data_IF_975815919589
#
_entry.id   IF_975815919589
#
_cell.length_a   1.000
_cell.length_b   1.000
_cell.length_c   1.000
_cell.angle_alpha   90.00
_cell.angle_beta   90.00
_cell.angle_gamma   90.00
#
_symmetry.space_group_name_H-M   'P 1'
#
loop_
_entity.id
_entity.type
_entity.pdbx_description
1 polymer ?
#
# COMPACT_ATOMS: atom_id res chain seq x y z
N UNK A 1 43.62 -4.87 46.68
CA UNK A 1 43.66 -5.55 45.76
C UNK A 1 42.46 -5.58 44.69
N UNK A 2 43.25 -4.61 43.63
CA UNK A 2 42.73 -4.16 42.36
C UNK A 2 41.74 -5.42 41.73
N UNK A 3 40.28 -5.30 41.23
CA UNK A 3 39.84 -5.67 39.98
C UNK A 3 39.52 -4.38 38.78
N UNK A 4 40.44 -4.69 38.09
CA UNK A 4 40.17 -3.88 36.60
C UNK A 4 38.99 -4.55 36.06
N UNK A 5 37.87 -4.27 35.88
CA UNK A 5 36.72 -4.26 34.62
C UNK A 5 37.39 -3.94 33.01
N UNK A 6 37.75 -4.78 32.41
CA UNK A 6 37.49 -4.45 30.71
C UNK A 6 36.21 -4.58 29.97
N UNK A 7 36.22 -3.29 29.93
CA UNK A 7 34.73 -3.14 29.48
C UNK A 7 35.06 -2.91 27.56
N UNK A 8 35.09 -3.94 27.06
CA UNK A 8 35.24 -4.08 25.61
C UNK A 8 33.77 -3.50 24.84
N UNK A 9 34.09 -2.24 24.15
CA UNK A 9 33.11 -1.64 23.48
C UNK A 9 33.07 -2.50 22.30
N UNK A 10 32.21 -3.26 21.85
CA UNK A 10 31.72 -3.24 20.20
C UNK A 10 30.77 -2.38 19.62
N UNK A 11 31.36 -1.90 18.96
CA UNK A 11 30.73 -0.94 17.72
C UNK A 11 29.95 -2.02 17.01
N UNK A 12 28.70 -2.05 16.71
CA UNK A 12 28.10 -2.57 15.51
C UNK A 12 27.98 -1.71 14.57
N UNK A 13 28.98 -2.36 13.54
CA UNK A 13 28.60 -1.25 12.28
C UNK A 13 27.00 -1.71 11.43
N UNK A 14 26.18 -1.21 12.01
CA UNK A 14 25.00 -1.58 10.97
C UNK A 14 25.02 -1.01 9.72
N UNK A 15 25.49 -2.38 8.70
CA UNK A 15 25.37 -2.25 7.31
C UNK A 15 24.23 -2.78 6.90
N UNK A 16 23.20 -1.81 6.14
CA UNK A 16 21.84 -2.35 5.62
C UNK A 16 22.37 -3.04 4.82
N UNK A 17 22.45 -4.44 4.49
CA UNK A 17 22.12 -5.36 3.18
C UNK A 17 20.67 -5.39 2.87
N UNK A 18 20.33 -5.08 2.08
CA UNK A 18 19.24 -5.22 1.16
C UNK A 18 19.13 -6.79 0.66
N UNK A 19 18.18 -7.36 1.17
CA UNK A 19 17.64 -8.60 0.67
C UNK A 19 18.25 -9.67 0.71
N UNK A 20 19.20 -9.91 1.41
CA UNK A 20 19.78 -11.25 1.28
C UNK A 20 20.14 -11.89 2.52
N UNK A 21 19.61 -12.96 2.53
CA UNK A 21 19.92 -13.75 3.94
C UNK A 21 21.15 -14.80 3.61
N UNK A 22 21.98 -15.11 4.41
CA UNK A 22 23.33 -15.82 3.98
C UNK A 22 23.24 -17.14 5.38
N UNK A 23 22.78 -17.87 4.77
CA UNK A 23 22.89 -19.22 5.76
C UNK A 23 23.91 -19.95 5.65
N UNK A 24 24.97 -19.99 6.72
CA UNK A 24 26.12 -20.71 6.40
C UNK A 24 25.74 -22.13 6.49
N UNK A 25 26.01 -23.17 6.12
CA UNK A 25 25.91 -24.78 6.12
C UNK A 25 27.55 -25.41 5.92
N UNK A 26 27.85 -26.15 7.15
CA UNK A 26 29.15 -26.63 6.70
C UNK A 26 28.95 -28.18 6.37
N UNK A 27 29.22 -28.25 4.67
CA UNK A 27 29.54 -29.41 4.37
C UNK A 27 31.00 -30.19 3.98
N UNK A 28 31.84 -30.74 4.51
CA UNK A 28 33.04 -31.08 4.25
C UNK A 28 34.06 -30.68 3.73
N UNK A 29 34.52 -29.35 4.79
CA UNK A 29 35.67 -28.53 4.29
C UNK A 29 35.77 -27.18 3.42
N UNK A 30 34.72 -27.09 2.14
CA UNK A 30 34.26 -25.96 1.84
C UNK A 30 33.63 -25.28 2.59
N UNK A 31 33.77 -23.82 1.89
CA UNK A 31 32.66 -22.90 2.45
C UNK A 31 31.76 -22.70 1.34
N UNK A 32 30.83 -23.47 0.57
CA UNK A 32 30.09 -23.31 -0.35
C UNK A 32 29.12 -22.20 0.43
N UNK A 33 29.37 -20.76 -0.21
CA UNK A 33 27.68 -19.60 -0.25
C UNK A 33 26.41 -20.11 -0.93
N UNK A 34 25.84 -20.47 -1.03
CA UNK A 34 24.55 -21.04 -1.91
C UNK A 34 23.98 -18.95 -1.50
N UNK A 35 24.22 -18.15 -2.63
CA UNK A 35 23.06 -17.25 -2.74
C UNK A 35 21.52 -18.05 -2.84
N UNK A 36 20.18 -17.98 -1.86
CA UNK A 36 19.36 -18.04 -2.34
C UNK A 36 18.92 -16.91 -3.03
N UNK A 37 18.84 -16.90 -4.45
CA UNK A 37 17.56 -15.59 -4.84
C UNK A 37 16.34 -15.40 -3.97
N UNK A 38 16.13 -14.06 -3.95
CA UNK A 38 14.71 -13.61 -3.47
C UNK A 38 13.66 -14.02 -3.67
N UNK A 39 13.09 -15.20 -2.82
CA UNK A 39 11.95 -15.59 -3.70
C UNK A 39 10.74 -14.73 -3.68
N UNK A 40 10.05 -14.58 -4.48
CA UNK A 40 9.15 -13.60 -4.77
C UNK A 40 7.79 -14.10 -3.87
N UNK A 41 7.82 -13.02 -3.17
CA UNK A 41 6.20 -13.02 -1.84
C UNK A 41 5.31 -12.56 -2.49
N UNK A 42 4.26 -13.23 -2.01
CA UNK A 42 2.62 -13.03 -2.04
C UNK A 42 2.40 -11.92 -1.22
N UNK A 43 1.71 -10.97 -1.63
CA UNK A 43 0.81 -9.42 -0.51
C UNK A 43 -0.46 -9.22 -1.35
N UNK A 44 -1.14 -8.78 -0.38
CA UNK A 44 -2.56 -7.85 -0.75
C UNK A 44 -2.26 -6.84 -1.09
N UNK A 45 -2.90 -5.73 -1.77
CA UNK A 45 -2.87 -4.42 -1.69
C UNK A 45 -3.21 -3.42 -0.39
N UNK A 46 -4.21 -3.72 0.00
CA UNK A 46 -4.96 -3.50 1.46
C UNK A 46 -6.45 -4.10 2.03
N UNK A 47 -7.45 -3.49 1.29
CA UNK A 47 -9.26 -3.34 1.28
C UNK A 47 -9.43 -4.82 1.13
N UNK A 48 -10.61 -5.30 2.36
CA UNK A 48 -11.40 -6.56 1.66
C UNK A 48 -12.66 -6.22 2.12
N UNK A 49 -13.67 -6.74 1.68
CA UNK A 49 -14.55 -6.75 1.34
C UNK A 49 -15.29 -6.70 2.89
N UNK A 50 -15.97 -5.32 3.64
CA UNK A 50 -16.16 -5.52 4.58
C UNK A 50 -17.39 -6.70 5.05
N UNK A 51 -17.22 -7.19 6.05
CA UNK A 51 -18.30 -8.07 6.70
C UNK A 51 -19.86 -8.16 6.46
N UNK A 52 -20.96 -8.58 6.38
CA UNK A 52 -22.21 -8.06 6.54
C UNK A 52 -22.49 -7.87 7.89
N UNK A 53 -21.90 -8.74 9.07
CA UNK A 53 -22.16 -8.30 9.97
C UNK A 53 -21.98 -7.32 10.73
N UNK A 54 -20.49 -7.05 10.51
CA UNK A 54 -19.70 -6.12 10.75
C UNK A 54 -20.85 -4.67 10.34
N UNK A 55 -21.39 -4.38 9.32
CA UNK A 55 -21.92 -3.44 8.90
C UNK A 55 -23.44 -3.61 9.49
N UNK A 56 -23.86 -4.22 9.70
CA UNK A 56 -25.44 -4.19 10.74
C UNK A 56 -24.89 -4.10 11.70
N UNK A 57 -24.16 -4.73 12.37
CA UNK A 57 -23.92 -4.48 14.60
C UNK A 57 -22.28 -4.04 14.55
N UNK A 58 -22.00 -2.91 14.40
CA UNK A 58 -20.43 -2.27 14.11
C UNK A 58 -20.22 -1.69 15.72
N UNK A 59 -19.25 -2.53 16.10
CA UNK A 59 -18.52 -2.46 17.11
C UNK A 59 -16.87 -2.44 17.25
N UNK A 60 -16.88 -2.14 18.48
CA UNK A 60 -15.08 -2.67 18.60
C UNK A 60 -14.79 -4.02 18.56
N UNK A 61 -15.75 -4.69 19.26
CA UNK A 61 -15.67 -6.19 19.15
C UNK A 61 -15.58 -6.78 17.78
N UNK A 62 -16.97 -6.53 17.09
CA UNK A 62 -17.10 -6.93 15.48
C UNK A 62 -15.55 -6.19 15.13
N UNK A 63 -15.41 -5.36 15.13
CA UNK A 63 -14.25 -4.85 14.23
C UNK A 63 -13.07 -5.83 14.34
N UNK A 64 -12.82 -5.71 15.80
CA UNK A 64 -11.60 -6.85 15.85
C UNK A 64 -11.39 -8.44 15.83
N UNK A 65 -12.75 -8.56 15.27
CA UNK A 65 -13.53 -10.02 15.05
C UNK A 65 -13.30 -10.23 13.72
N UNK A 66 -13.85 -9.12 12.92
CA UNK A 66 -13.39 -8.57 11.58
C UNK A 66 -12.44 -8.51 10.72
N UNK A 67 -11.26 -7.93 11.59
CA UNK A 67 -9.53 -7.96 11.12
C UNK A 67 -9.51 -9.42 11.69
N UNK A 68 -10.04 -9.97 12.79
CA UNK A 68 -9.00 -11.66 12.55
C UNK A 68 -9.44 -12.53 11.58
N UNK A 69 -10.45 -12.49 11.10
CA UNK A 69 -10.87 -13.19 10.15
C UNK A 69 -10.30 -13.11 8.76
N UNK A 70 -10.33 -11.97 8.56
CA UNK A 70 -9.41 -11.52 7.09
C UNK A 70 -7.87 -11.93 7.13
N UNK A 71 -7.34 -11.48 8.19
CA UNK A 71 -6.40 -11.91 8.47
C UNK A 71 -6.05 -13.21 8.31
N UNK A 72 -6.83 -13.89 8.99
CA UNK A 72 -6.62 -15.82 9.00
C UNK A 72 -7.11 -16.23 7.49
N UNK A 73 -8.23 -15.62 6.99
CA UNK A 73 -8.34 -15.75 5.36
C UNK A 73 -7.19 -15.85 4.64
N UNK A 74 -6.26 -14.75 4.81
CA UNK A 74 -5.19 -14.19 3.63
C UNK A 74 -3.86 -15.67 4.16
N UNK A 75 -3.91 -15.78 5.85
CA UNK A 75 -3.08 -16.68 5.96
C UNK A 75 -3.19 -18.29 5.36
N UNK A 76 -4.19 -18.43 5.69
CA UNK A 76 -4.88 -19.55 5.22
C UNK A 76 -4.81 -19.98 3.85
N UNK A 77 -4.91 -18.79 3.05
CA UNK A 77 -5.15 -18.52 1.69
C UNK A 77 -3.05 -18.88 1.43
N UNK A 78 -2.31 -18.60 2.52
CA UNK A 78 -0.71 -19.15 1.66
C UNK A 78 -0.24 -17.52 2.01
N UNK A 79 -1.29 -16.33 1.58
CA UNK A 79 -0.54 -14.88 1.55
C UNK A 79 0.82 -14.77 2.37
N UNK A 80 1.83 -14.49 1.82
CA UNK A 80 3.18 -14.58 2.91
C UNK A 80 3.35 -13.16 3.79
N UNK A 81 2.89 -11.74 3.59
CA UNK A 81 2.88 -10.45 3.86
C UNK A 81 1.37 -10.27 3.77
N UNK A 82 0.62 -10.58 4.95
CA UNK A 82 -1.07 -9.78 5.24
C UNK A 82 -1.43 -8.70 5.85
N UNK A 83 -2.54 -8.16 5.46
CA UNK A 83 -3.07 -6.84 5.70
C UNK A 83 -4.30 -7.47 6.66
N UNK A 84 -4.87 -5.89 7.49
CA UNK A 84 -5.85 -5.84 8.08
C UNK A 84 -7.47 -6.27 7.41
N UNK A 85 -6.96 -5.50 5.53
CA UNK A 85 -8.28 -5.87 5.30
C UNK A 85 -9.05 -4.66 5.38
N UNK A 86 -8.16 -3.45 5.84
CA UNK A 86 -8.48 -2.09 5.71
C UNK A 86 -9.99 -1.41 6.75
N UNK A 87 -10.48 -2.90 7.50
CA UNK A 87 -11.67 -2.66 8.46
C UNK A 87 -11.83 -1.71 9.12
N UNK A 88 -10.60 -1.28 9.63
CA UNK A 88 -10.86 -0.04 11.20
C UNK A 88 -11.16 1.55 10.35
N UNK A 89 -11.21 1.41 8.93
CA UNK A 89 -11.56 2.94 7.90
C UNK A 89 -12.84 2.74 7.70
N UNK A 90 -13.90 1.48 7.84
CA UNK A 90 -15.25 1.51 8.10
C UNK A 90 -15.78 2.24 8.84
N UNK A 91 -16.85 2.79 8.70
CA UNK A 91 -17.86 4.29 8.41
C UNK A 91 -19.33 3.78 8.72
N UNK A 92 -19.86 2.80 9.47
CA UNK A 92 -21.39 2.61 9.11
C UNK A 92 -22.49 3.58 9.10
N UNK A 93 -21.90 4.83 9.14
CA UNK A 93 -22.74 6.11 9.02
C UNK A 93 -22.70 6.53 7.02
N UNK A 94 -21.41 5.71 6.46
CA UNK A 94 -21.30 6.06 5.34
C UNK A 94 -20.58 4.76 4.52
N UNK A 95 -21.71 3.61 4.17
CA UNK A 95 -20.91 2.52 3.92
C UNK A 95 -20.37 2.53 2.56
N UNK A 96 -20.76 3.12 1.77
CA UNK A 96 -20.71 2.96 0.49
C UNK A 96 -19.50 3.13 0.01
N UNK A 97 -18.67 3.85 1.43
CA UNK A 97 -16.91 4.28 0.56
C UNK A 97 -16.10 3.20 1.32
N UNK A 98 -15.11 3.28 1.52
CA UNK A 98 -14.19 2.21 1.89
C UNK A 98 -13.13 2.53 2.92
N UNK A 99 -13.66 4.73 3.43
CA UNK A 99 -13.16 4.97 4.02
C UNK A 99 -11.40 5.24 4.01
N UNK A 100 -11.28 5.96 2.43
CA UNK A 100 -9.80 5.67 2.31
C UNK A 100 -9.41 7.24 2.27
N UNK A 101 -10.57 8.19 2.54
CA UNK A 101 -10.10 9.84 2.54
C UNK A 101 -10.91 10.01 3.58
N UNK A 102 -12.14 9.64 3.83
CA UNK A 102 -12.85 10.29 5.08
C UNK A 102 -12.21 9.77 6.99
N UNK A 103 -11.80 8.87 6.59
CA UNK A 103 -11.32 8.12 7.68
C UNK A 103 -9.67 9.10 7.90
N UNK A 104 -9.41 9.74 7.05
CA UNK A 104 -7.39 10.16 7.44
C UNK A 104 -7.82 12.12 7.50
N UNK A 105 -8.99 12.55 7.13
CA UNK A 105 -9.47 13.82 7.26
C UNK A 105 -10.41 14.61 8.07
N UNK A 106 -11.23 13.47 8.83
CA UNK A 106 -12.42 14.11 9.33
C UNK A 106 -11.52 13.97 10.81
N UNK A 107 -11.17 13.34 11.54
CA UNK A 107 -10.21 13.05 12.29
C UNK A 107 -9.26 15.05 13.06
N UNK A 108 -8.73 15.42 11.51
CA UNK A 108 -7.96 16.18 11.50
C UNK A 108 -8.51 17.84 12.14
N UNK A 109 -7.75 18.71 12.95
CA UNK A 109 -8.14 19.91 13.39
C UNK A 109 -7.88 20.88 12.02
N UNK A 110 -8.15 21.75 12.25
CA UNK A 110 -8.15 22.64 11.06
C UNK A 110 -9.26 22.18 9.57
N UNK A 111 -9.80 21.05 9.87
CA UNK A 111 -10.56 20.17 8.89
C UNK A 111 -12.09 20.38 9.50
N UNK A 112 -12.94 21.23 8.93
CA UNK A 112 -14.53 21.09 9.49
C UNK A 112 -15.55 20.12 8.60
N UNK A 113 -16.18 19.44 8.89
CA UNK A 113 -17.04 18.52 8.18
C UNK A 113 -18.32 19.14 7.70
N UNK A 114 -18.81 20.15 7.87
CA UNK A 114 -19.99 20.64 7.79
C UNK A 114 -19.59 21.82 6.12
N UNK A 115 -20.54 21.38 5.80
CA UNK A 115 -20.64 21.63 4.07
C UNK A 115 -21.63 22.37 3.97
N UNK A 116 -21.65 24.42 3.54
CA UNK A 116 -22.34 24.93 3.11
C UNK A 116 -22.89 24.33 1.73
N UNK A 117 -24.14 24.62 1.22
CA UNK A 117 -24.58 24.16 -0.28
C UNK A 117 -23.70 24.79 -0.86
N UNK A 118 -23.53 25.96 -0.83
CA UNK A 118 -22.36 26.98 -2.20
C UNK A 118 -20.92 26.47 -2.16
N UNK A 119 -20.34 26.23 -0.97
CA UNK A 119 -19.33 25.22 -1.52
C UNK A 119 -19.82 23.75 -1.80
N UNK A 120 -20.63 23.20 -1.64
CA UNK A 120 -21.03 21.62 -2.48
C UNK A 120 -21.10 22.14 -3.91
N UNK A 121 -21.48 23.32 -4.38
CA UNK A 121 -21.74 23.89 -5.66
C UNK A 121 -20.95 24.25 -6.19
N UNK A 122 -19.65 24.52 -5.88
CA UNK A 122 -18.92 25.54 -6.36
C UNK A 122 -17.95 24.06 -6.28
N UNK A 123 -17.38 23.10 -5.19
CA UNK A 123 -16.75 21.81 -5.80
C UNK A 123 -17.06 20.90 -6.97
N UNK A 124 -18.45 20.84 -6.86
CA UNK A 124 -18.95 19.77 -8.06
C UNK A 124 -18.54 20.93 -9.11
N UNK A 125 -18.51 21.79 -9.65
CA UNK A 125 -18.16 22.58 -10.52
C UNK A 125 -16.68 22.34 -10.90
N UNK A 126 -15.57 22.13 -10.37
CA UNK A 126 -14.19 21.92 -10.58
C UNK A 126 -14.32 19.96 -11.28
N UNK A 127 -13.60 20.08 -12.36
CA UNK A 127 -13.51 19.04 -13.21
C UNK A 127 -12.43 18.27 -12.95
N UNK A 128 -11.71 18.38 -11.68
CA UNK A 128 -10.11 17.34 -10.88
C UNK A 128 -11.05 16.69 -9.79
N UNK A 129 -12.19 16.65 -9.64
CA UNK A 129 -13.05 15.96 -8.60
C UNK A 129 -14.07 15.26 -9.38
N UNK A 130 -14.50 15.00 -10.40
CA UNK A 130 -15.56 14.02 -10.98
C UNK A 130 -15.68 13.10 -9.93
N UNK A 131 -15.23 12.55 -9.59
CA UNK A 131 -14.75 10.97 -9.13
C UNK A 131 -15.62 10.96 -8.02
N UNK A 132 -15.73 12.40 -7.08
CA UNK A 132 -16.77 12.78 -5.72
C UNK A 132 -17.74 13.54 -5.71
N UNK A 133 -18.63 13.32 -5.51
CA UNK A 133 -20.12 14.60 -5.44
C UNK A 133 -19.70 15.22 -4.49
N UNK A 134 -19.04 14.66 -3.56
CA UNK A 134 -19.19 15.46 -2.20
C UNK A 134 -17.65 15.25 -1.59
N UNK A 135 -17.10 16.20 -1.00
CA UNK A 135 -16.24 16.94 -0.30
C UNK A 135 -16.33 16.53 0.90
N UNK A 136 -15.09 15.29 1.71
CA UNK A 136 -14.54 15.05 2.97
C UNK A 136 -14.72 16.45 4.10
N UNK A 137 -14.51 17.22 3.38
CA UNK A 137 -14.21 18.58 4.46
C UNK A 137 -13.67 19.56 3.76
N UNK A 138 -13.97 20.75 4.57
CA UNK A 138 -13.20 22.41 4.45
C UNK A 138 -11.85 22.42 5.02
N UNK A 139 -11.25 22.50 4.75
CA UNK A 139 -9.55 23.28 5.60
C UNK A 139 -9.90 24.59 5.88
N UNK A 140 -10.17 25.19 7.09
CA UNK A 140 -10.43 26.56 7.58
C UNK A 140 -9.53 27.08 8.34
N UNK A 141 -8.30 26.27 8.98
CA UNK A 141 -7.62 26.63 9.73
C UNK A 141 -5.84 25.82 9.88
N UNK A 142 -4.92 25.64 10.29
CA UNK A 142 -4.23 25.16 10.38
C UNK A 142 -4.17 23.67 10.17
N UNK A 143 -3.92 22.82 9.60
CA UNK A 143 -3.88 21.49 9.70
C UNK A 143 -2.62 20.59 10.62
N UNK A 144 -3.87 19.80 12.20
CA UNK A 144 -2.97 19.76 12.92
C UNK A 144 -3.46 17.60 12.90
N UNK A 145 -2.57 17.10 13.81
CA UNK A 145 -3.29 15.70 13.70
C UNK A 145 -4.45 15.83 14.58
N UNK A 146 -5.36 16.28 15.25
CA UNK A 146 -6.70 15.85 15.92
C UNK A 146 -6.85 15.20 16.93
N UNK A 147 -7.78 14.09 16.06
CA UNK A 147 -8.28 13.13 16.93
C UNK A 147 -7.43 11.55 16.23
N UNK A 148 -6.81 11.93 15.30
CA UNK A 148 -6.12 10.42 14.65
C UNK A 148 -5.62 9.57 14.64
N UNK A 149 -5.58 8.47 15.22
CA UNK A 149 -4.77 7.06 15.75
C UNK A 149 -4.45 6.39 14.79
N UNK A 150 -3.46 6.08 14.31
CA UNK A 150 -3.23 4.88 13.22
C UNK A 150 -2.52 4.40 14.60
N UNK A 151 -1.62 4.40 15.07
CA UNK A 151 -0.98 3.36 15.97
C UNK A 151 -1.66 2.22 17.02
N UNK A 152 -3.23 2.56 17.31
CA UNK A 152 -3.86 2.29 17.68
C UNK A 152 -4.63 0.85 16.78
N UNK A 153 -4.98 1.55 15.74
CA UNK A 153 -5.40 0.68 14.67
C UNK A 153 -4.51 -0.50 14.34
N UNK A 154 -3.42 -0.14 13.75
CA UNK A 154 -1.83 -0.81 13.35
C UNK A 154 -1.54 -1.81 14.52
N UNK A 155 -1.64 -1.50 15.57
CA UNK A 155 -1.21 -2.07 17.18
C UNK A 155 -2.41 -3.09 16.97
N UNK A 156 -4.00 -2.90 16.84
CA UNK A 156 -5.03 -4.09 16.86
C UNK A 156 -4.76 -5.32 15.92
N UNK A 157 -4.13 -4.76 14.61
CA UNK A 157 -3.86 -5.54 13.18
C UNK A 157 -2.57 -6.97 13.86
N UNK A 158 -1.69 -6.21 14.30
CA UNK A 158 -0.27 -6.90 14.70
C UNK A 158 -0.52 -7.81 15.68
N UNK A 159 -1.50 -7.66 16.61
CA UNK A 159 -1.76 -8.71 17.66
C UNK A 159 -2.31 -10.14 17.25
N UNK A 160 -3.23 -9.69 15.76
CA UNK A 160 -3.98 -10.83 15.29
C UNK A 160 -3.05 -11.42 14.43
N UNK A 161 -2.13 -10.84 13.61
CA UNK A 161 -1.11 -11.48 12.53
C UNK A 161 -0.31 -12.67 12.86
N UNK A 162 0.03 -13.47 12.65
CA UNK A 162 0.82 -14.53 12.73
C UNK A 162 1.93 -14.15 11.64
N UNK A 163 1.90 -13.96 10.51
CA UNK A 163 2.86 -13.47 9.45
C UNK A 163 3.24 -12.10 9.47
N UNK A 164 4.00 -11.55 8.46
CA UNK A 164 4.40 -10.30 8.42
C UNK A 164 3.09 -9.49 7.79
N UNK A 165 3.50 -7.97 8.85
CA UNK A 165 2.04 -7.51 8.16
C UNK A 165 2.45 -6.07 8.02
N UNK A 166 1.97 -6.13 6.76
CA UNK A 166 1.74 -4.75 5.91
C UNK A 166 0.97 -3.41 6.14
N UNK A 167 1.06 -2.60 6.71
CA UNK A 167 -0.28 -1.79 7.46
C UNK A 167 -0.40 -0.28 6.26
N UNK A 168 -1.23 0.15 5.77
CA UNK A 168 -1.62 0.89 4.78
C UNK A 168 -2.24 2.45 4.66
N UNK A 169 -2.02 3.08 4.52
CA UNK A 169 -2.36 4.79 4.42
C UNK A 169 -2.78 5.19 3.15
N UNK A 170 -3.69 6.59 3.45
CA UNK A 170 -3.41 7.30 2.35
C UNK A 170 -2.17 8.28 2.29
N UNK A 171 -2.14 8.60 0.85
CA UNK A 171 -0.93 9.46 0.55
C UNK A 171 -1.50 11.15 0.75
N UNK A 172 -0.61 11.96 1.16
CA UNK A 172 -0.89 13.28 0.70
C UNK A 172 -1.50 14.14 -0.26
N UNK A 173 -0.58 13.46 -1.79
CA UNK A 173 -1.68 14.07 -2.51
C UNK A 173 -2.92 13.84 -2.94
N UNK A 174 -3.30 12.44 -2.78
CA UNK A 174 -4.51 12.14 -2.95
C UNK A 174 -5.74 12.76 -1.54
N UNK A 175 -5.16 12.83 -0.54
CA UNK A 175 -6.16 13.37 0.65
C UNK A 175 -6.31 15.06 0.45
N UNK A 176 -5.10 16.22 -0.36
CA UNK A 176 -4.81 17.01 -0.41
C UNK A 176 -6.26 17.58 -1.66
N UNK A 177 -5.82 16.82 -2.73
CA UNK A 177 -6.92 16.90 -3.82
C UNK A 177 -8.56 16.64 -3.68
N UNK A 178 -8.67 16.11 -2.92
CA UNK A 178 -10.27 15.93 -2.44
C UNK A 178 -10.85 16.83 -1.03
N UNK A 179 -9.92 17.94 -0.99
CA UNK A 179 -10.68 18.85 0.01
C UNK A 179 -10.81 20.17 -0.58
N UNK A 180 -12.10 20.78 0.14
CA UNK A 180 -11.90 22.13 -0.26
C UNK A 180 -10.63 22.59 0.61
N UNK A 181 -10.32 23.63 0.23
CA UNK A 181 -9.07 24.55 0.94
C UNK A 181 -9.35 25.96 0.71
N UNK A 182 -9.63 26.46 2.15
CA UNK A 182 -9.89 27.70 2.36
C UNK A 182 -8.69 28.43 2.93
N UNK A 183 -7.52 27.90 3.31
CA UNK A 183 -6.78 28.07 4.19
C UNK A 183 -5.26 28.72 3.56
N UNK A 184 -5.12 27.13 2.47
CA UNK A 184 -3.55 27.20 1.97
C UNK A 184 -3.68 28.02 0.86
N UNK A 185 -2.51 28.36 0.17
CA UNK A 185 -2.26 29.42 -1.61
C UNK A 185 -2.37 27.93 -2.10
N UNK A 186 -2.13 27.13 -1.70
CA UNK A 186 -1.85 25.69 -3.21
C UNK A 186 -2.05 24.55 -2.42
N UNK A 187 -2.22 23.84 -3.46
CA UNK A 187 -3.07 22.40 -3.08
C UNK A 187 -1.83 21.62 -2.74
N UNK A 188 -0.41 22.05 -3.22
CA UNK A 188 0.66 21.49 -2.67
C UNK A 188 1.12 21.49 -1.24
N UNK A 189 0.77 22.62 -0.80
CA UNK A 189 1.00 23.28 0.84
C UNK A 189 0.09 22.85 1.62
N UNK A 190 -0.89 22.33 1.09
CA UNK A 190 -2.02 21.41 1.62
C UNK A 190 -1.44 19.90 1.89
N UNK A 191 -0.79 19.40 1.01
CA UNK A 191 -0.29 18.18 0.67
C UNK A 191 0.87 18.03 1.97
N UNK A 192 1.70 19.08 1.93
CA UNK A 192 3.05 19.27 2.81
C UNK A 192 2.41 19.58 4.23
N UNK A 193 1.08 20.12 4.34
CA UNK A 193 0.91 20.29 5.86
C UNK A 193 0.21 18.68 6.35
N UNK A 194 -0.52 17.86 5.47
CA UNK A 194 -1.09 16.37 5.42
C UNK A 194 -0.06 15.98 5.93
N UNK A 195 1.16 15.56 5.18
CA UNK A 195 2.58 15.12 4.50
C UNK A 195 3.28 15.02 6.37
N UNK A 196 3.29 16.06 6.82
CA UNK A 196 3.73 16.23 8.23
C UNK A 196 2.74 15.64 9.58
N UNK A 197 1.65 15.69 9.33
CA UNK A 197 0.76 14.70 10.31
C UNK A 197 1.10 13.36 9.96
N UNK A 198 1.15 13.07 8.71
CA UNK A 198 1.08 11.37 8.56
C UNK A 198 2.22 11.12 9.09
N UNK A 199 3.74 11.88 8.89
CA UNK A 199 4.80 10.86 9.36
C UNK A 199 5.06 11.11 10.72
N UNK A 200 4.25 12.07 11.55
CA UNK A 200 3.90 11.80 13.35
C UNK A 200 3.42 10.72 13.36
N UNK A 201 2.33 10.31 12.63
CA UNK A 201 1.80 8.97 12.89
C UNK A 201 2.37 8.08 12.67
N UNK A 202 3.21 7.89 11.25
CA UNK A 202 3.80 6.82 10.76
C UNK A 202 4.90 5.96 11.55
N UNK A 203 5.78 7.42 12.67
CA UNK A 203 7.11 6.64 13.15
C UNK A 203 6.64 6.09 14.21
N UNK A 204 5.45 5.55 14.86
CA UNK A 204 4.90 4.92 15.71
C UNK A 204 4.28 3.68 15.71
N UNK A 205 3.91 3.63 14.12
CA UNK A 205 3.59 2.13 13.78
C UNK A 205 4.20 1.21 13.79
N UNK A 206 3.83 -0.23 14.54
CA UNK A 206 4.44 -0.94 14.30
C UNK A 206 3.94 -2.38 13.12
N UNK A 207 4.45 -2.13 12.36
CA UNK A 207 4.11 -3.04 11.10
C UNK A 207 5.26 -3.17 10.15
N UNK A 208 5.42 -4.49 9.41
CA UNK A 208 6.77 -4.84 8.95
C UNK A 208 6.83 -4.17 8.04
N UNK A 209 5.87 -3.50 7.17
CA UNK A 209 5.65 -2.71 5.55
C UNK A 209 4.53 -1.73 5.91
N UNK A 210 5.18 -0.28 5.52
CA UNK A 210 4.15 0.71 5.90
C UNK A 210 3.88 1.07 4.10
N UNK A 211 2.91 0.86 3.73
CA UNK A 211 2.59 1.09 2.33
C UNK A 211 1.86 2.44 2.26
N UNK A 212 2.08 3.42 1.21
CA UNK A 212 0.99 4.48 1.08
C UNK A 212 0.22 4.72 -0.46
N UNK A 213 -0.99 4.99 0.14
CA UNK A 213 -1.55 4.80 -1.09
C UNK A 213 -1.97 5.89 -1.97
N UNK A 214 -1.05 6.41 -3.27
CA UNK A 214 -1.54 7.48 -4.07
C UNK A 214 -2.43 7.04 -5.61
N UNK A 215 -3.33 7.42 -5.69
CA UNK A 215 -4.32 6.47 -6.64
C UNK A 215 -5.06 8.06 -7.72
N UNK A 216 -4.82 9.13 -7.46
CA UNK A 216 -4.86 9.98 -7.65
C UNK A 216 -3.76 10.64 -8.80
N UNK A 217 -2.27 10.16 -8.88
CA UNK A 217 -1.36 11.22 -9.34
C UNK A 217 -1.38 10.65 -10.59
N UNK A 218 -1.88 9.05 -10.94
CA UNK A 218 -1.55 9.08 -12.60
C UNK A 218 -2.57 10.00 -13.82
N UNK A 219 -3.65 10.49 -13.13
CA UNK A 219 -4.18 11.41 -13.74
C UNK A 219 -3.94 13.11 -13.72
N UNK A 220 -2.96 13.12 -12.92
CA UNK A 220 -2.69 14.75 -12.40
C UNK A 220 -0.92 14.13 -13.02
N UNK A 221 -0.12 13.81 -13.93
CA UNK A 221 1.66 14.02 -13.65
C UNK A 221 2.25 14.63 -13.64
N UNK A 222 1.58 15.89 -14.29
CA UNK A 222 2.19 17.50 -14.33
C UNK A 222 2.59 17.87 -12.48
N UNK A 223 1.96 17.41 -11.13
CA UNK A 223 1.23 17.35 -9.80
C UNK A 223 3.16 16.71 -9.42
N UNK A 224 3.49 16.20 -9.98
CA UNK A 224 4.65 14.47 -9.75
C UNK A 224 5.57 15.27 -8.86
N UNK A 225 6.39 16.22 -9.27
CA UNK A 225 7.09 17.04 -8.47
C UNK A 225 7.05 17.00 -6.87
N UNK A 226 6.40 18.13 -6.49
CA UNK A 226 5.32 18.54 -5.14
C UNK A 226 4.39 17.19 -4.70
N UNK A 227 4.08 16.19 -5.31
CA UNK A 227 3.73 15.08 -4.99
C UNK A 227 4.68 14.41 -4.14
N UNK A 228 6.12 13.67 -5.18
CA UNK A 228 7.00 13.00 -4.23
C UNK A 228 7.38 13.92 -3.18
N UNK A 229 7.86 15.63 -3.14
CA UNK A 229 8.23 16.05 -1.93
C UNK A 229 7.48 15.93 -0.79
N UNK A 230 5.70 16.05 -1.06
CA UNK A 230 5.12 15.66 0.28
C UNK A 230 5.14 14.06 0.19
N UNK A 231 5.26 13.06 -0.37
CA UNK A 231 5.08 12.03 -0.01
C UNK A 231 6.18 11.24 0.99
N UNK A 232 7.66 11.81 0.22
CA UNK A 232 9.11 11.48 1.18
C UNK A 232 9.07 11.86 2.57
N UNK A 233 8.25 13.21 2.92
CA UNK A 233 8.21 13.32 4.37
C UNK A 233 7.92 12.22 4.92
N UNK A 234 6.93 11.80 4.45
CA UNK A 234 6.05 10.23 5.02
C UNK A 234 6.86 9.28 4.81
N UNK A 235 7.62 8.86 3.75
CA UNK A 235 8.56 7.48 3.24
C UNK A 235 9.69 7.78 4.70
N UNK A 236 9.92 9.10 4.76
CA UNK A 236 11.38 9.16 5.46
C UNK A 236 11.11 9.05 7.14
N UNK A 237 10.25 9.27 7.57
CA UNK A 237 9.59 9.02 8.83
C UNK A 237 8.96 7.69 8.87
N UNK A 238 9.05 6.22 8.25
CA UNK A 238 8.82 4.98 8.31
C UNK A 238 9.80 4.51 8.84
N UNK A 239 9.67 3.37 10.18
CA UNK A 239 10.79 3.33 11.15
C UNK A 239 10.71 1.36 10.51
N UNK A 240 9.80 1.16 9.36
CA UNK A 240 10.00 -0.02 8.66
C UNK A 240 10.49 -0.88 7.45
N UNK A 241 9.80 -1.21 6.73
CA UNK A 241 10.02 -1.28 5.15
C UNK A 241 8.79 -0.11 4.33
N UNK A 242 9.40 1.17 4.19
CA UNK A 242 8.47 2.02 3.01
C UNK A 242 8.42 1.36 1.79
N UNK A 243 6.93 1.49 1.42
CA UNK A 243 5.97 0.95 0.11
C UNK A 243 5.14 1.66 -0.60
N UNK A 244 5.28 2.41 -1.58
CA UNK A 244 3.89 2.61 -2.45
C UNK A 244 3.21 2.41 -3.59
N UNK A 245 1.72 2.01 -2.89
CA UNK A 245 0.97 1.92 -4.26
C UNK A 245 0.23 2.77 -4.55
N UNK A 246 0.65 2.49 -6.11
CA UNK A 246 0.04 3.41 -7.45
C UNK A 246 -0.91 2.60 -8.31
N UNK A 247 -2.19 3.12 -8.52
CA UNK A 247 -3.07 2.65 -9.42
C UNK A 247 -3.79 3.70 -9.97
N UNK A 248 -4.84 3.21 -10.89
CA UNK A 248 -5.52 4.09 -11.94
C UNK A 248 -7.01 4.31 -11.59
N UNK A 249 -7.18 4.02 -10.26
CA UNK A 249 -8.26 3.98 -9.39
C UNK A 249 -9.27 2.51 -9.55
N UNK A 250 -9.56 2.07 -8.50
CA UNK A 250 -11.16 1.07 -8.71
C UNK A 250 -12.48 2.13 -8.67
N UNK A 251 -13.11 2.23 -9.13
CA UNK A 251 -14.10 2.70 -8.39
C UNK A 251 -15.70 2.04 -9.53
N UNK A 252 -16.10 0.99 -8.58
CA UNK A 252 -17.50 -0.09 -9.48
C UNK A 252 -16.73 -1.05 -10.74
N UNK A 253 -15.37 -1.26 -10.10
CA UNK A 253 -14.76 -1.84 -11.39
C UNK A 253 -13.80 -1.09 -12.30
N UNK A 254 -14.04 0.17 -12.63
CA UNK A 254 -13.66 0.91 -13.40
C UNK A 254 -12.53 1.84 -13.15
N UNK A 255 -11.21 1.58 -14.05
CA UNK A 255 -10.25 2.66 -14.13
C UNK A 255 -10.73 4.49 -13.95
N UNK A 256 -10.32 5.05 -13.08
CA UNK A 256 -10.70 6.53 -12.82
C UNK A 256 -9.79 7.24 -13.40
N UNK A 257 -8.85 6.73 -13.40
CA UNK A 257 -7.49 7.69 -13.72
C UNK A 257 -6.87 7.41 -15.19
N UNK A 258 -6.63 8.23 -16.05
CA UNK A 258 -6.01 8.00 -17.59
C UNK A 258 -4.91 8.50 -17.31
N UNK A 259 -4.07 7.60 -17.98
CA UNK A 259 -2.63 7.59 -18.36
C UNK A 259 -1.78 6.61 -18.20
N UNK A 260 -0.47 6.58 -18.32
CA UNK A 260 0.07 5.32 -18.62
C UNK A 260 1.63 5.62 -17.47
N UNK A 261 2.55 4.30 -17.17
CA UNK A 261 3.44 4.82 -15.86
C UNK A 261 4.24 5.64 -16.46
N UNK A 262 4.53 5.74 -17.81
CA UNK A 262 5.94 6.45 -18.75
C UNK A 262 6.18 7.58 -17.78
N UNK A 263 4.91 8.21 -18.01
CA UNK A 263 4.39 9.73 -17.53
C UNK A 263 4.79 10.07 -16.08
N UNK A 264 4.87 8.88 -15.70
CA UNK A 264 5.35 9.40 -13.59
C UNK A 264 6.55 8.79 -13.89
N UNK A 265 7.74 7.95 -14.73
CA UNK A 265 8.90 8.01 -14.15
C UNK A 265 9.61 8.10 -13.20
N UNK A 266 9.89 10.09 -13.54
CA UNK A 266 10.60 11.08 -12.83
C UNK A 266 9.84 10.87 -11.42
N UNK A 267 8.46 10.72 -10.84
CA UNK A 267 8.21 10.65 -9.93
C UNK A 267 8.87 9.31 -8.97
N UNK A 268 8.53 8.15 -9.57
CA UNK A 268 8.65 6.96 -9.06
C UNK A 268 10.30 6.83 -9.07
N UNK A 269 11.26 7.48 -9.85
CA UNK A 269 12.36 7.73 -9.66
C UNK A 269 12.94 8.50 -8.22
N UNK A 270 12.25 9.36 -7.96
CA UNK A 270 12.15 10.47 -6.49
C UNK A 270 11.89 9.75 -5.17
N UNK A 271 11.48 8.76 -5.44
CA UNK A 271 10.69 8.15 -3.71
C UNK A 271 11.87 7.33 -3.08
N UNK A 272 11.50 7.76 -2.11
CA UNK A 272 12.21 7.59 -0.84
C UNK A 272 11.93 5.94 -0.45
N UNK A 273 11.70 4.89 -1.25
CA UNK A 273 10.86 3.98 -0.74
C UNK A 273 11.56 2.42 -1.34
N UNK A 274 11.28 1.42 -0.43
CA UNK A 274 12.02 0.21 -0.68
C UNK A 274 11.48 -0.21 -2.24
N UNK A 275 9.80 -0.78 -2.54
CA UNK A 275 9.86 -1.01 -3.51
C UNK A 275 8.07 -0.51 -4.21
N UNK A 276 7.98 -0.32 -4.72
CA UNK A 276 6.33 0.38 -5.37
C UNK A 276 5.61 -1.12 -5.66
N UNK A 277 3.61 -0.85 -5.59
CA UNK A 277 3.16 -1.75 -5.62
C UNK A 277 2.18 -1.34 -6.74
N UNK A 278 2.53 -2.26 -7.98
CA UNK A 278 2.08 -1.48 -9.36
C UNK A 278 0.93 -2.25 -10.01
N UNK A 279 -0.43 -1.17 -10.38
CA UNK A 279 -1.28 -2.32 -11.10
C UNK A 279 -1.03 -2.27 -12.44
N UNK A 280 -0.53 -3.73 -12.96
CA UNK A 280 -0.74 -4.25 -13.85
C UNK A 280 -1.13 -4.87 -14.82
N UNK A 281 -2.30 -5.90 -13.94
CA UNK A 281 -2.85 -6.64 -14.80
C UNK A 281 -3.78 -6.43 -15.55
N UNK A 282 -4.20 -5.91 -15.68
CA UNK A 282 -5.70 -4.86 -16.33
C UNK A 282 -4.56 -3.67 -17.28
N UNK A 283 -3.40 -3.54 -17.35
CA UNK A 283 -2.54 -2.73 -18.11
C UNK A 283 -2.07 -3.10 -19.48
N UNK A 284 -2.13 -2.56 -20.67
CA UNK A 284 -1.21 -2.94 -21.61
C UNK A 284 0.46 -2.84 -21.08
N UNK A 285 1.12 -4.06 -21.84
CA UNK A 285 2.53 -4.35 -21.95
C UNK A 285 3.37 -3.45 -22.17
N UNK A 286 3.55 -1.82 -22.64
CA UNK A 286 3.93 -1.07 -22.74
C UNK A 286 3.91 -0.40 -21.16
N UNK A 287 3.09 -0.74 -20.50
CA UNK A 287 3.39 -0.36 -18.87
C UNK A 287 4.17 -0.56 -18.07
N UNK A 288 4.31 -2.29 -18.15
CA UNK A 288 5.24 -3.00 -17.83
C UNK A 288 6.75 -2.80 -17.99
N UNK A 289 6.83 -2.61 -19.51
CA UNK A 289 7.93 -2.10 -20.02
C UNK A 289 8.90 -0.77 -19.49
N UNK A 290 7.89 0.18 -19.11
CA UNK A 290 8.02 1.46 -18.82
C UNK A 290 9.00 1.32 -17.40
N UNK A 291 8.62 0.37 -16.42
CA UNK A 291 9.11 -0.12 -15.20
C UNK A 291 10.18 -0.43 -15.21
N UNK A 292 10.77 -1.12 -16.16
CA UNK A 292 12.36 -0.71 -16.78
C UNK A 292 13.37 0.26 -15.95
N UNK A 293 12.78 1.40 -16.13
CA UNK A 293 13.21 2.69 -16.34
C UNK A 293 13.72 3.24 -15.16
N UNK A 294 12.83 2.56 -14.21
CA UNK A 294 12.79 2.91 -12.26
C UNK A 294 13.93 2.29 -12.11
N UNK A 295 14.68 3.44 -11.10
CA UNK A 295 15.60 2.78 -10.15
C UNK A 295 16.25 1.35 -10.02
N UNK A 296 17.00 0.91 -10.29
CA UNK A 296 17.78 -0.69 -9.99
C UNK A 296 17.67 -0.58 -8.05
N UNK A 297 17.78 0.16 -7.15
CA UNK A 297 17.51 0.13 -5.94
C UNK A 297 16.13 -0.13 -5.69
N UNK A 298 15.23 0.43 -6.05
CA UNK A 298 13.65 0.14 -5.66
C UNK A 298 13.16 -1.19 -6.18
N UNK A 299 12.53 -1.77 -5.41
CA UNK A 299 12.00 -3.36 -5.84
C UNK A 299 10.58 -3.16 -6.39
N UNK A 300 9.81 -3.99 -7.23
CA UNK A 300 8.84 -4.24 -8.21
C UNK A 300 8.19 -5.28 -7.54
N UNK A 301 6.97 -4.33 -7.45
CA UNK A 301 5.21 -5.49 -6.64
C UNK A 301 4.72 -5.39 -7.91
N UNK A 302 3.91 -6.35 -8.55
CA UNK A 302 3.47 -6.36 -9.88
C UNK A 302 1.75 -6.71 -9.30
N UNK A 303 0.96 -6.00 -9.61
CA UNK A 303 -0.46 -6.80 -10.47
C UNK A 303 -0.49 -7.83 -10.78
N UNK A 304 -0.82 -8.90 -10.66
CA UNK A 304 -0.99 -10.18 -11.72
C UNK A 304 -2.92 -10.49 -11.25
N UNK A 305 -3.12 -10.41 -10.64
CA UNK A 305 -5.00 -10.37 -10.44
C UNK A 305 -5.34 -9.31 -10.55
N UNK A 306 -6.14 -9.15 -11.71
CA UNK A 306 -7.34 -8.39 -12.31
C UNK A 306 -8.58 -8.28 -11.04
N UNK A 307 -8.84 -7.20 -10.28
CA UNK A 307 -9.67 -7.11 -9.71
C UNK A 307 -10.96 -6.26 -10.16
N UNK A 308 -11.06 -5.82 -11.36
CA UNK A 308 -12.32 -4.94 -11.77
C UNK A 308 -13.15 -6.34 -12.84
N UNK A 309 -12.37 -7.73 -12.55
CA UNK A 309 -13.20 -8.57 -13.24
C UNK A 309 -13.87 -9.57 -12.03
N UNK A 310 -14.78 -9.91 -11.61
CA UNK A 310 -15.34 -11.50 -11.19
C UNK A 310 -14.79 -12.72 -11.37
N UNK A 311 -14.30 -13.06 -12.82
CA UNK A 311 -13.49 -14.07 -12.94
C UNK A 311 -12.50 -14.45 -11.87
N UNK A 312 -12.28 -15.32 -11.93
CA UNK A 312 -11.06 -15.77 -10.90
C UNK A 312 -9.74 -16.59 -11.95
N UNK A 313 -8.64 -15.90 -11.65
CA UNK A 313 -7.66 -16.38 -12.74
C UNK A 313 -7.55 -17.93 -12.05
N UNK A 314 -6.96 -18.85 -13.32
CA UNK A 314 -6.27 -20.01 -13.14
C UNK A 314 -4.61 -20.00 -11.83
N UNK A 315 -4.26 -21.00 -11.62
CA UNK A 315 -3.05 -20.71 -10.97
C UNK A 315 -1.72 -20.50 -12.41
N UNK A 316 -2.32 -21.21 -13.41
CA UNK A 316 -1.02 -21.25 -14.85
C UNK A 316 -1.20 -19.55 -15.27
N UNK A 317 -2.26 -19.21 -15.08
CA UNK A 317 -2.42 -17.76 -15.86
C UNK A 317 -1.47 -16.69 -14.89
N UNK A 318 -1.36 -17.03 -14.14
CA UNK A 318 -1.01 -16.09 -12.65
C UNK A 318 0.28 -16.23 -12.95
N UNK A 319 0.68 -17.73 -13.07
CA UNK A 319 2.10 -18.31 -13.31
C UNK A 319 2.79 -17.93 -14.78
N UNK A 320 2.41 -17.99 -15.26
CA UNK A 320 2.50 -17.19 -16.74
C UNK A 320 2.48 -15.95 -16.70
N UNK A 321 1.76 -14.62 -16.17
CA UNK A 321 1.58 -13.41 -15.92
C UNK A 321 3.07 -13.01 -15.18
N UNK A 322 3.33 -13.64 -13.62
CA UNK A 322 4.48 -13.81 -13.26
C UNK A 322 5.92 -13.35 -13.99
N UNK A 323 6.04 -15.09 -14.64
CA UNK A 323 6.80 -15.12 -15.34
C UNK A 323 7.47 -13.88 -16.70
N UNK A 324 6.15 -13.82 -17.46
CA UNK A 324 6.37 -12.38 -18.33
C UNK A 324 6.68 -11.22 -17.44
N UNK A 325 6.57 -11.43 -16.62
CA UNK A 325 6.74 -9.75 -15.83
C UNK A 325 8.42 -10.23 -15.39
N UNK A 326 8.92 -11.17 -15.11
CA UNK A 326 10.31 -11.54 -14.45
C UNK A 326 10.97 -11.21 -15.93
N UNK A 327 10.46 -11.33 -16.58
CA UNK A 327 11.24 -12.17 -18.54
C UNK A 327 11.37 -10.27 -18.69
N UNK A 328 10.99 -9.62 -18.71
CA UNK A 328 10.35 -7.93 -18.60
C UNK A 328 11.50 -6.98 -17.65
N UNK A 329 11.10 -7.42 -16.34
CA UNK A 329 11.72 -6.66 -15.52
C UNK A 329 13.00 -6.91 -14.99
N UNK A 330 13.57 -8.53 -14.94
CA UNK A 330 14.07 -8.94 -14.21
C UNK A 330 14.02 -9.29 -12.72
N UNK A 331 14.50 -10.87 -12.68
CA UNK A 331 14.05 -12.24 -11.49
C UNK A 331 14.13 -11.12 -10.58
N UNK A 332 15.68 -10.61 -9.88
CA UNK A 332 15.80 -9.79 -8.87
C UNK A 332 15.17 -8.67 -8.29
N UNK A 333 14.66 -7.92 -9.32
CA UNK A 333 13.73 -6.42 -8.97
C UNK A 333 12.55 -7.24 -8.34
N UNK A 334 11.37 -8.14 -9.26
CA UNK A 334 10.79 -8.73 -8.86
C UNK A 334 10.26 -9.30 -7.13
N UNK A 335 9.78 -8.53 -6.55
CA UNK A 335 10.13 -9.15 -5.06
C UNK A 335 8.71 -9.15 -4.67
N UNK A 336 7.61 -8.65 -4.90
CA UNK A 336 6.18 -8.78 -4.66
C UNK A 336 5.03 -9.25 -6.29
N UNK A 337 4.17 -9.81 -6.29
CA UNK A 337 3.25 -10.22 -6.29
C UNK A 337 1.83 -9.79 -6.07
N UNK A 338 0.84 -9.33 -6.20
CA UNK A 338 -0.62 -9.30 -6.02
C UNK A 338 -1.37 -8.54 -6.64
N UNK A 339 -3.14 -8.46 -5.99
CA UNK A 339 -3.67 -8.07 -6.87
C UNK A 339 -3.72 -6.55 -7.12
N UNK A 340 -3.95 -5.99 -8.40
CA UNK A 340 -3.94 -4.89 -8.77
C UNK A 340 -4.35 -3.90 -8.33
N UNK A 341 -5.34 -3.63 -7.23
CA UNK A 341 -5.84 -3.14 -6.15
C UNK A 341 -6.21 -3.78 -4.74
N UNK A 342 -7.15 -2.39 -4.18
CA UNK A 342 -7.39 -3.61 -3.04
C UNK A 342 -9.12 -4.41 -3.46
N UNK A 343 -9.25 -5.71 -2.81
CA UNK A 343 -10.28 -5.94 -2.71
C UNK A 343 -11.91 -5.73 -2.61
N UNK A 344 -11.92 -4.75 -1.74
CA UNK A 344 -13.20 -4.32 -1.09
C UNK A 344 -14.52 -3.77 -1.96
N UNK A 345 -14.55 -3.77 -3.78
CA UNK A 345 -15.30 -4.09 -4.37
C UNK A 345 -16.28 -5.27 -4.37
N UNK A 346 -15.83 -6.33 -4.37
CA UNK A 346 -15.75 -7.73 -5.11
C UNK A 346 -16.61 -8.32 -3.72
N UNK A 347 -16.94 -9.54 -4.03
CA UNK A 347 -17.82 -10.62 -3.50
C UNK A 347 -16.67 -11.31 -2.37
N UNK A 348 -16.74 -11.03 -1.50
CA UNK A 348 -16.02 -12.19 -0.59
C UNK A 348 -15.21 -13.65 -1.03
N UNK A 349 -16.12 -14.34 -1.45
CA UNK A 349 -16.03 -15.71 -2.17
C UNK A 349 -15.13 -15.23 -3.49
N UNK A 350 -15.19 -14.57 -4.13
CA UNK A 350 -14.18 -13.85 -5.24
C UNK A 350 -13.34 -13.69 -4.72
N UNK A 351 -12.85 -12.60 -3.72
CA UNK A 351 -11.82 -11.74 -3.13
C UNK A 351 -10.69 -13.44 -2.12
N UNK A 352 -11.64 -14.38 -1.51
CA UNK A 352 -11.19 -15.35 -1.13
C UNK A 352 -10.49 -16.08 -2.41
N UNK A 353 -11.40 -16.65 -3.38
CA UNK A 353 -11.05 -17.23 -4.68
C UNK A 353 -9.58 -16.78 -5.33
N UNK A 354 -9.56 -15.35 -5.57
CA UNK A 354 -8.33 -14.51 -6.09
C UNK A 354 -7.15 -14.84 -5.54
N UNK A 355 -7.08 -14.47 -3.87
CA UNK A 355 -6.06 -14.74 -3.11
C UNK A 355 -5.61 -16.08 -3.48
N UNK A 356 -6.08 -17.02 -3.09
CA UNK A 356 -5.86 -18.24 -3.32
C UNK A 356 -5.32 -18.97 -4.58
N UNK A 357 -5.43 -18.32 -5.48
CA UNK A 357 -4.87 -18.17 -7.21
C UNK A 357 -3.74 -17.44 -7.36
N UNK A 358 -3.68 -16.63 -6.43
CA UNK A 358 -2.35 -15.85 -6.93
C UNK A 358 -1.38 -16.57 -5.55
N UNK A 359 -1.34 -17.33 -4.93
CA UNK A 359 -0.60 -18.03 -4.20
C UNK A 359 -0.27 -19.39 -5.13
N UNK A 360 -1.47 -19.75 -5.74
CA UNK A 360 -0.82 -21.39 -6.17
C UNK A 360 -0.28 -21.36 -7.69
N UNK A 361 -0.59 -19.87 -8.02
CA UNK A 361 0.48 -19.67 -9.18
C UNK A 361 1.46 -18.77 -9.40
N UNK A 362 1.63 -18.21 -8.03
CA UNK A 362 3.56 -18.29 -7.56
C UNK A 362 3.95 -19.49 -7.33
N UNK A 363 3.58 -20.62 -6.61
CA UNK A 363 4.23 -21.22 -6.48
C UNK A 363 4.33 -22.48 -7.26
N UNK A 364 3.39 -22.25 -8.05
CA UNK A 364 3.55 -23.04 -9.63
C UNK A 364 4.79 -22.36 -10.80
N UNK A 365 4.88 -20.85 -10.46
CA UNK A 365 6.17 -20.44 -11.21
C UNK A 365 7.27 -20.69 -10.73
N UNK A 366 7.20 -20.87 -9.12
CA UNK A 366 8.38 -20.76 -8.35
C UNK A 366 9.14 -22.75 -8.27
N UNK A 367 7.69 -23.58 -8.41
CA UNK A 367 8.02 -25.09 -8.61
C UNK A 367 8.78 -25.25 -10.73
N UNK A 368 8.38 -24.31 -11.04
CA UNK A 368 8.89 -24.91 -12.47
C UNK A 368 10.22 -24.33 -13.20
N UNK A 369 10.38 -22.82 -12.15
CA UNK A 369 11.60 -22.76 -11.92
C UNK A 369 12.79 -23.78 -11.22
N UNK A 370 12.80 -24.46 -10.49
CA UNK A 370 13.83 -25.13 -9.41
C UNK A 370 13.89 -26.15 -10.02
N UNK A 371 13.44 -26.40 -11.93
CA UNK A 371 13.65 -27.82 -12.42
C UNK A 371 14.82 -27.19 -13.61
N UNK A 372 15.29 -26.34 -13.20
CA UNK A 372 16.84 -25.92 -14.22
C UNK A 372 18.15 -25.38 -13.46
#
# INVERSE_FOLDING_TARGET
MLFILFIQQFRTDSASLTGFTCQRARLGGELSMTYQTPSIQTTVVGSYPVPEWLQQNPSTQALTDATRVVINTQEQAGVDVVCDGELYRFDPNHPQTNGMIEYFVRPLAGIRTDISFAELMDYRQHADTRFRNTPPGVIHDDIDHGSLDLPSACNRAKQLATRPLKFTLTGPHMLAKTLINQRYGHTSDVAMALARVLAEQVQSLNADIIQIDEANLPGSPEEATWAAAAINVVLDAVPSIPAVHLCFGNYGGQSIQKGDWSSLLDYLNALHVDHIVMECAHRPITDLEALREVREDIGLGIGVIDIKRTEVESADEVAKAIDHAAHILGHDRLRYVHPDCGFWMLDRSIADAKMRSLVAGRDTYLGSNSTI
#
